data_IF_643422880816
#
_entry.id   IF_643422880816
#
_cell.length_a   1.000
_cell.length_b   1.000
_cell.length_c   1.000
_cell.angle_alpha   90.00
_cell.angle_beta   90.00
_cell.angle_gamma   90.00
#
_symmetry.space_group_name_H-M   'P 1'
#
loop_
_entity.id
_entity.type
_entity.pdbx_description
1 polymer ?
#
# COMPACT_ATOMS: atom_id res chain seq x y z
N UNK A 1 8.13 4.52 10.76
CA UNK A 1 7.16 3.25 10.06
C UNK A 1 5.84 3.48 10.82
N UNK A 2 4.71 2.68 10.03
CA UNK A 2 3.70 2.39 11.11
C UNK A 2 3.54 1.04 10.87
N UNK A 3 3.15 0.68 12.36
CA UNK A 3 2.80 -0.92 12.06
C UNK A 3 1.38 -1.49 11.93
N UNK A 4 1.19 -2.29 11.52
CA UNK A 4 0.38 -3.15 11.40
C UNK A 4 -0.97 -3.17 12.82
N UNK A 5 0.07 -3.45 13.72
CA UNK A 5 -0.42 -2.89 14.76
C UNK A 5 -0.70 -1.47 15.68
N UNK A 6 -0.39 -0.19 14.57
CA UNK A 6 -0.29 1.08 15.06
C UNK A 6 0.85 0.69 16.07
N UNK A 7 1.23 0.18 17.02
CA UNK A 7 2.35 -0.20 18.22
C UNK A 7 1.83 1.28 18.77
N UNK A 8 1.17 1.60 19.29
CA UNK A 8 1.04 2.98 20.18
C UNK A 8 1.51 2.62 21.50
N UNK A 9 1.77 3.25 22.27
CA UNK A 9 2.62 3.53 23.67
C UNK A 9 1.37 3.63 24.55
N UNK A 10 0.90 2.20 25.28
CA UNK A 10 -1.19 2.23 25.92
C UNK A 10 -0.87 3.05 27.24
N UNK A 11 0.86 3.46 27.94
CA UNK A 11 0.55 4.27 28.70
C UNK A 11 0.74 5.79 29.08
N UNK A 12 0.74 6.19 27.38
CA UNK A 12 0.94 7.46 27.18
C UNK A 12 -0.20 7.97 26.33
N UNK A 13 -0.63 8.75 26.65
CA UNK A 13 -1.62 9.77 25.69
C UNK A 13 -1.65 9.94 24.43
N UNK A 14 -2.66 10.49 23.77
CA UNK A 14 -2.04 10.69 22.14
C UNK A 14 -0.94 11.85 22.19
N UNK A 15 -1.39 13.11 22.57
CA UNK A 15 -0.21 14.15 22.31
C UNK A 15 1.36 13.47 23.04
N UNK A 16 1.46 12.64 23.94
CA UNK A 16 2.96 12.02 24.31
C UNK A 16 3.21 10.99 23.13
N UNK A 17 2.08 10.21 22.87
CA UNK A 17 2.20 9.09 21.48
C UNK A 17 3.27 10.05 20.14
N UNK A 18 2.89 11.63 20.23
CA UNK A 18 3.08 11.82 18.62
C UNK A 18 4.01 12.73 19.08
N UNK A 19 4.43 12.96 20.05
CA UNK A 19 6.04 13.80 20.70
C UNK A 19 6.91 12.90 21.02
N UNK A 20 6.67 11.98 21.09
CA UNK A 20 7.89 11.06 22.03
C UNK A 20 9.09 11.29 21.04
N UNK A 21 8.99 10.96 19.88
CA UNK A 21 10.35 10.78 18.41
C UNK A 21 10.86 12.29 18.96
N UNK A 22 9.97 13.21 18.81
CA UNK A 22 10.37 14.77 18.87
C UNK A 22 11.46 14.65 20.22
N UNK A 23 11.12 14.49 21.21
CA UNK A 23 11.89 14.63 22.96
C UNK A 23 12.97 13.72 22.59
N UNK A 24 12.71 12.29 22.19
CA UNK A 24 14.12 11.54 21.75
C UNK A 24 15.09 12.45 20.61
N UNK A 25 14.73 13.10 20.19
CA UNK A 25 15.76 13.87 19.49
C UNK A 25 16.30 14.93 19.81
N UNK A 26 15.56 15.53 21.24
CA UNK A 26 16.18 16.59 21.51
C UNK A 26 15.94 17.86 21.72
N UNK A 27 14.76 17.88 20.68
CA UNK A 27 13.83 19.07 20.40
C UNK A 27 13.30 19.25 21.86
N UNK A 28 13.28 21.19 21.75
CA UNK A 28 12.82 21.73 22.68
C UNK A 28 11.62 21.42 23.47
N UNK A 29 11.06 21.59 24.50
CA UNK A 29 9.13 21.52 24.72
C UNK A 29 8.35 22.40 24.28
N UNK A 30 9.23 23.60 23.72
CA UNK A 30 8.21 24.25 23.28
C UNK A 30 7.95 24.67 21.84
N UNK A 31 8.95 23.86 20.91
CA UNK A 31 8.89 23.52 19.32
C UNK A 31 7.98 22.26 19.55
N UNK A 32 8.25 21.41 20.49
CA UNK A 32 8.13 20.41 20.40
C UNK A 32 6.19 20.25 20.42
N UNK A 33 6.19 20.73 21.34
CA UNK A 33 4.50 20.77 21.83
C UNK A 33 3.50 21.44 20.35
N UNK A 34 3.83 22.62 19.77
CA UNK A 34 3.60 23.27 18.70
C UNK A 34 4.10 22.16 17.32
N UNK A 35 4.59 21.65 17.10
CA UNK A 35 4.92 19.93 15.99
C UNK A 35 3.81 19.39 16.23
N UNK A 36 3.43 18.42 17.72
CA UNK A 36 2.23 17.79 18.00
C UNK A 36 1.27 18.31 17.70
N UNK A 37 0.68 19.54 17.90
CA UNK A 37 -0.38 20.01 17.65
C UNK A 37 -0.64 19.99 16.22
N UNK A 38 0.51 20.73 15.49
CA UNK A 38 0.12 20.77 13.95
C UNK A 38 -0.21 19.13 13.25
N UNK A 39 0.56 18.75 13.82
CA UNK A 39 0.25 17.20 13.95
C UNK A 39 -0.76 16.53 13.88
N UNK A 40 -1.44 16.81 14.89
CA UNK A 40 -3.16 16.27 15.33
C UNK A 40 -3.33 17.41 15.01
N UNK A 41 -3.43 18.49 14.33
CA UNK A 41 -4.25 19.16 13.38
C UNK A 41 -4.31 18.05 11.91
N UNK A 42 -3.34 17.69 11.43
CA UNK A 42 -3.31 17.23 9.97
C UNK A 42 -3.88 15.91 10.08
N UNK A 43 -3.97 15.09 11.18
CA UNK A 43 -5.20 14.34 11.31
C UNK A 43 -6.35 14.17 11.86
N UNK A 44 -6.78 15.75 11.82
CA UNK A 44 -8.03 15.97 12.24
C UNK A 44 -7.87 14.79 13.79
N UNK A 45 -7.04 15.29 14.74
CA UNK A 45 -7.09 14.31 16.27
C UNK A 45 -6.99 15.30 17.50
N UNK A 46 -7.02 16.78 17.29
CA UNK A 46 -7.12 17.68 17.98
C UNK A 46 -7.13 17.61 19.54
N UNK A 47 -8.59 17.57 19.02
CA UNK A 47 -9.75 17.00 19.91
C UNK A 47 -9.43 15.84 21.21
N UNK A 48 -8.68 14.73 20.64
CA UNK A 48 -8.37 13.72 21.18
C UNK A 48 -6.75 13.69 21.94
N UNK A 49 -6.12 14.60 21.85
CA UNK A 49 -4.71 14.98 22.64
C UNK A 49 -4.65 13.99 23.88
N UNK A 50 -5.53 14.70 24.87
CA UNK A 50 -5.67 13.79 25.90
C UNK A 50 -6.00 12.56 26.08
N UNK A 51 -6.50 11.81 25.30
CA UNK A 51 -7.05 10.74 25.60
C UNK A 51 -5.94 9.55 25.31
N UNK A 52 -6.65 8.41 25.89
CA UNK A 52 -5.14 7.29 26.13
C UNK A 52 -5.58 6.01 24.60
N UNK A 53 -4.64 5.20 24.29
CA UNK A 53 -4.93 4.66 22.67
C UNK A 53 -6.10 3.83 23.15
N UNK A 54 -6.24 2.95 24.35
CA UNK A 54 -7.54 2.38 24.49
C UNK A 54 -8.74 2.67 24.17
N UNK A 55 -8.80 3.92 24.47
CA UNK A 55 -10.26 4.97 24.07
C UNK A 55 -10.97 5.54 22.38
N UNK A 56 -9.58 4.66 21.74
CA UNK A 56 -9.49 5.25 20.43
C UNK A 56 -10.11 3.95 19.66
N UNK A 57 -10.61 4.62 18.90
CA UNK A 57 -11.07 3.41 17.29
C UNK A 57 -10.20 2.83 16.30
N UNK A 58 -10.31 1.95 15.91
CA UNK A 58 -8.81 1.49 14.69
C UNK A 58 -8.14 2.71 13.99
N UNK A 59 -9.78 3.20 12.98
CA UNK A 59 -9.13 4.27 12.63
C UNK A 59 -8.52 5.60 13.59
N UNK A 60 -8.65 5.75 14.27
CA UNK A 60 -8.09 6.58 15.29
C UNK A 60 -7.14 6.59 15.51
N UNK A 61 -6.95 4.95 16.32
CA UNK A 61 -5.18 4.91 16.71
C UNK A 61 -4.27 4.98 15.52
N UNK A 62 -4.60 4.63 14.16
CA UNK A 62 -3.95 4.76 13.16
C UNK A 62 -3.33 6.02 12.44
N UNK A 63 -4.45 7.00 12.63
CA UNK A 63 -4.26 8.35 12.70
C UNK A 63 -3.12 9.09 13.16
N UNK A 64 -3.48 8.73 14.62
CA UNK A 64 -2.46 8.71 15.61
C UNK A 64 -0.79 8.31 15.28
N UNK A 65 -1.12 6.82 15.02
CA UNK A 65 0.71 5.96 14.69
C UNK A 65 0.89 7.10 13.11
N UNK A 66 0.32 7.50 12.25
CA UNK A 66 0.42 8.22 11.15
C UNK A 66 1.31 9.35 11.60
N UNK A 67 0.39 10.14 12.48
CA UNK A 67 1.11 11.53 13.34
C UNK A 67 2.42 11.57 13.70
N UNK A 68 2.08 10.62 14.41
CA UNK A 68 3.24 9.98 15.20
C UNK A 68 4.67 9.83 14.16
N UNK A 69 4.68 9.22 13.05
CA UNK A 69 5.03 8.87 12.32
C UNK A 69 6.26 10.38 11.62
N UNK A 70 4.86 11.09 11.17
CA UNK A 70 5.58 12.63 10.71
C UNK A 70 6.23 13.29 11.11
N UNK A 71 5.48 13.47 12.12
CA UNK A 71 6.45 14.14 13.79
C UNK A 71 7.50 14.85 13.26
N UNK A 72 8.91 13.86 13.35
CA UNK A 72 9.85 13.94 12.56
C UNK A 72 10.63 14.46 11.18
N UNK A 73 9.51 14.57 10.66
CA UNK A 73 9.82 15.46 8.90
C UNK A 73 10.38 14.06 8.19
N UNK A 74 10.11 12.87 8.11
CA UNK A 74 10.60 11.91 7.68
C UNK A 74 10.66 12.27 6.49
N UNK A 75 11.79 12.02 5.23
CA UNK A 75 11.59 11.82 3.72
C UNK A 75 10.99 10.69 2.97
N UNK A 76 10.88 9.79 4.46
CA UNK A 76 10.10 7.81 3.79
C UNK A 76 9.31 7.71 4.71
N UNK A 77 7.97 7.91 4.63
CA UNK A 77 7.27 7.06 5.81
C UNK A 77 6.66 5.49 4.82
N UNK A 78 6.82 4.55 6.07
CA UNK A 78 6.68 2.67 5.59
C UNK A 78 5.64 2.45 6.20
N UNK A 79 4.92 2.22 5.85
CA UNK A 79 3.21 1.60 5.86
C UNK A 79 3.46 0.23 5.98
N UNK A 80 3.05 -0.58 6.78
CA UNK A 80 3.08 -2.28 7.42
C UNK A 80 1.58 -2.50 7.52
N UNK A 81 1.35 -2.86 6.49
CA UNK A 81 -0.25 -3.25 6.22
C UNK A 81 -1.29 -2.47 7.54
N UNK A 82 -0.89 -1.11 7.51
CA UNK A 82 -2.04 -0.15 8.04
C UNK A 82 -3.04 -0.48 7.95
N UNK A 83 -4.18 -0.60 6.81
CA UNK A 83 -5.21 -0.96 6.78
C UNK A 83 -5.76 -2.87 7.34
N UNK A 84 -5.17 -3.44 7.52
CA UNK A 84 -5.39 -4.51 7.53
C UNK A 84 -6.79 -5.21 8.60
N UNK A 85 -6.69 -4.28 9.37
CA UNK A 85 -7.30 -4.13 10.62
C UNK A 85 -8.89 -3.42 10.97
N UNK A 86 -9.04 -2.75 9.79
CA UNK A 86 -10.11 -2.06 9.35
C UNK A 86 -11.68 -2.28 8.88
N UNK A 87 -12.62 -2.53 9.25
CA UNK A 87 -13.65 -2.56 8.65
C UNK A 87 -13.68 -2.13 6.74
N UNK A 88 -14.45 -2.70 6.15
CA UNK A 88 -14.37 -1.90 4.54
C UNK A 88 -14.38 -0.52 4.12
N UNK A 89 -15.84 -0.10 4.99
CA UNK A 89 -16.03 1.05 4.92
C UNK A 89 -14.62 1.74 5.52
N UNK A 90 -14.48 1.87 6.41
CA UNK A 90 -13.49 2.63 7.18
C UNK A 90 -11.98 2.15 6.69
N UNK A 91 -11.71 1.14 5.74
CA UNK A 91 -10.44 1.08 4.75
C UNK A 91 -10.64 1.92 3.72
N UNK A 92 -11.84 1.72 2.78
CA UNK A 92 -11.68 2.81 2.07
C UNK A 92 -12.11 4.31 2.15
N UNK A 93 -12.43 4.44 3.32
CA UNK A 93 -12.19 6.23 4.06
C UNK A 93 -10.77 6.28 4.18
N UNK A 94 -10.42 5.34 4.57
CA UNK A 94 -8.29 6.22 5.19
C UNK A 94 -7.43 5.75 3.76
N UNK A 95 -7.94 4.76 2.65
CA UNK A 95 -7.32 5.21 1.62
C UNK A 95 -7.10 6.20 0.78
N UNK A 96 -8.15 6.68 0.91
CA UNK A 96 -8.65 8.30 0.28
C UNK A 96 -7.84 9.26 0.87
N UNK A 97 -8.14 9.06 2.49
CA UNK A 97 -7.02 10.05 3.39
C UNK A 97 -5.84 10.29 3.27
N UNK A 98 -5.49 8.36 3.67
CA UNK A 98 -4.09 8.59 3.35
C UNK A 98 -3.42 9.12 2.10
N UNK A 99 -3.73 8.57 0.83
CA UNK A 99 -3.74 9.21 -0.51
C UNK A 99 -3.25 10.77 -0.66
N UNK A 100 -4.94 11.54 -0.17
CA UNK A 100 -4.79 13.09 0.08
C UNK A 100 -3.68 13.75 0.79
N UNK A 101 -2.94 12.74 2.02
CA UNK A 101 -2.41 13.23 3.17
C UNK A 101 -0.77 12.98 2.15
N UNK A 102 -0.40 12.03 1.67
CA UNK A 102 0.63 11.89 0.66
C UNK A 102 0.80 12.72 -0.45
N UNK A 103 -0.43 13.26 -0.92
CA UNK A 103 0.32 14.32 -1.86
C UNK A 103 0.13 15.61 -1.32
N UNK A 104 -0.58 16.09 -0.06
CA UNK A 104 -0.45 17.15 0.33
C UNK A 104 1.21 17.13 1.34
N UNK A 105 2.08 15.99 1.63
CA UNK A 105 3.06 16.25 2.40
C UNK A 105 4.41 16.47 1.28
N UNK A 106 3.84 15.69 -0.21
CA UNK A 106 4.80 15.23 -1.25
C UNK A 106 5.74 14.54 -0.45
N UNK A 107 6.09 14.11 0.48
CA UNK A 107 6.88 12.48 0.87
C UNK A 107 6.79 11.58 0.13
N UNK A 108 7.62 10.47 -0.32
CA UNK A 108 7.81 9.08 -0.51
C UNK A 108 6.91 8.04 0.55
N UNK A 109 5.74 7.69 0.43
CA UNK A 109 4.97 6.36 0.87
C UNK A 109 5.78 5.44 0.23
N UNK A 110 5.97 4.18 0.83
CA UNK A 110 5.73 2.78 1.01
C UNK A 110 5.16 2.14 1.98
N UNK A 111 4.23 1.51 1.04
CA UNK A 111 2.71 1.15 1.78
C UNK A 111 2.62 -0.78 1.11
N UNK A 112 2.88 -1.72 2.46
CA UNK A 112 3.36 -2.73 2.20
C UNK A 112 1.94 -3.66 2.56
N UNK A 113 1.05 -4.22 1.58
CA UNK A 113 -0.39 -4.93 1.26
C UNK A 113 -0.09 -5.94 0.81
N UNK A 114 -1.52 -6.90 1.35
CA UNK A 114 -1.23 -8.34 0.48
C UNK A 114 -2.98 -8.09 -0.44
N UNK A 115 -3.62 -6.93 -0.27
CA UNK A 115 -4.78 -6.53 -0.85
C UNK A 115 -4.13 -6.09 -2.20
N UNK A 116 -5.01 -6.73 -2.89
CA UNK A 116 -4.38 -5.91 -4.69
C UNK A 116 -5.32 -4.68 -4.78
N UNK A 117 -6.54 -4.69 -4.40
CA UNK A 117 -7.47 -3.17 -4.75
C UNK A 117 -6.40 -2.06 -3.89
N UNK A 118 -5.62 -2.26 -3.01
CA UNK A 118 -5.31 -1.52 -2.16
C UNK A 118 -4.37 -0.70 -3.12
N UNK A 119 -2.94 -2.02 -3.15
CA UNK A 119 -1.56 -1.78 -4.21
C UNK A 119 -2.41 -1.11 -5.72
N UNK A 120 -3.25 -1.61 -6.38
CA UNK A 120 -3.42 -0.83 -7.41
C UNK A 120 -4.45 0.81 -7.43
N UNK A 121 -5.22 1.10 -6.53
CA UNK A 121 -5.67 2.35 -6.16
C UNK A 121 -4.91 3.24 -5.75
N UNK A 122 -4.21 2.66 -4.51
CA UNK A 122 -3.06 3.93 -3.91
C UNK A 122 -1.85 3.99 -4.32
N UNK A 123 -1.11 3.32 -5.06
CA UNK A 123 -0.04 3.45 -5.83
C UNK A 123 0.59 3.71 -7.06
N UNK A 124 1.82 4.71 -7.30
CA UNK A 124 2.02 5.04 -8.84
C UNK A 124 3.10 4.15 -9.19
N UNK A 125 3.57 3.09 -8.32
CA UNK A 125 4.76 1.74 -8.37
C UNK A 125 4.34 0.80 -7.43
N UNK A 126 4.36 0.06 -8.16
CA UNK A 126 3.47 -1.75 -7.23
C UNK A 126 5.05 -2.45 -7.62
N UNK A 127 5.83 -3.07 -7.00
CA UNK A 127 6.32 -4.07 -6.79
C UNK A 127 6.07 -5.49 -6.12
N UNK A 128 5.46 -6.28 -7.32
CA UNK A 128 4.89 -7.54 -6.87
C UNK A 128 6.50 -8.34 -6.13
N UNK A 129 6.37 -9.51 -5.18
CA UNK A 129 7.13 -9.77 -4.42
C UNK A 129 7.05 -11.37 -4.36
N UNK A 130 7.71 -12.45 -4.31
CA UNK A 130 7.61 -14.18 -4.13
C UNK A 130 8.79 -14.50 -3.75
N UNK A 131 8.78 -15.17 -2.27
CA UNK A 131 9.92 -16.16 -1.91
C UNK A 131 11.35 -15.05 -1.77
N UNK A 132 11.08 -13.79 -1.26
CA UNK A 132 11.98 -12.28 -0.79
C UNK A 132 12.33 -11.93 -2.12
N UNK A 133 11.68 -12.30 -3.37
CA UNK A 133 12.63 -11.61 -4.25
C UNK A 133 11.41 -10.58 -5.18
N UNK A 134 11.90 -9.77 -5.56
CA UNK A 134 11.03 -9.03 -6.82
C UNK A 134 10.54 -9.92 -8.00
N UNK A 135 9.37 -9.92 -8.29
CA UNK A 135 8.48 -10.93 -9.88
C UNK A 135 8.53 -9.78 -10.69
N UNK A 136 7.76 -8.39 -10.29
CA UNK A 136 8.01 -7.64 -11.11
C UNK A 136 7.65 -5.98 -10.63
N UNK A 137 7.86 -4.68 -11.20
CA UNK A 137 8.16 -3.64 -10.63
C UNK A 137 7.23 -2.86 -11.87
N UNK A 138 6.41 -2.65 -11.52
CA UNK A 138 5.57 -1.33 -12.92
C UNK A 138 4.94 -0.62 -12.34
N UNK A 139 4.16 0.34 -13.16
CA UNK A 139 2.77 0.94 -12.86
C UNK A 139 1.68 -0.11 -12.63
N UNK A 140 0.66 0.44 -11.67
CA UNK A 140 -0.52 -0.23 -12.10
C UNK A 140 -0.95 -1.13 -13.14
N UNK A 141 -1.05 0.30 -13.80
CA UNK A 141 -1.51 -0.44 -15.64
C UNK A 141 -0.90 -1.72 -16.09
N UNK A 142 1.03 -1.13 -15.85
CA UNK A 142 2.01 -2.58 -16.41
C UNK A 142 1.25 -3.60 -15.59
N UNK A 143 1.41 -3.68 -14.26
CA UNK A 143 1.36 -4.66 -13.55
C UNK A 143 -0.04 -5.66 -13.69
N UNK A 144 -1.15 -4.63 -14.70
CA UNK A 144 -2.46 -5.43 -14.32
C UNK A 144 -2.51 -6.06 -16.42
N UNK A 145 -2.02 -5.17 -17.17
CA UNK A 145 -2.45 -5.21 -17.95
C UNK A 145 -1.24 -5.97 -18.73
N UNK A 146 0.38 -6.14 -18.43
CA UNK A 146 1.36 -6.60 -19.17
C UNK A 146 1.87 -7.42 -17.75
N UNK A 147 1.50 -8.63 -17.39
CA UNK A 147 2.18 -9.20 -16.19
C UNK A 147 3.26 -10.08 -16.85
N UNK A 148 4.44 -10.08 -16.10
CA UNK A 148 5.55 -10.79 -16.83
C UNK A 148 5.83 -11.83 -16.30
N UNK A 149 5.19 -12.60 -15.25
CA UNK A 149 5.25 -13.77 -14.89
C UNK A 149 3.74 -14.44 -14.50
N UNK A 150 3.73 -15.43 -14.78
CA UNK A 150 2.10 -16.64 -14.68
C UNK A 150 2.02 -16.18 -13.15
N UNK A 151 2.67 -16.11 -12.18
CA UNK A 151 2.76 -15.70 -10.93
C UNK A 151 1.96 -14.54 -10.41
N UNK A 152 2.67 -13.37 -10.88
CA UNK A 152 1.90 -11.80 -11.26
C UNK A 152 0.16 -12.10 -12.07
N UNK A 153 0.37 -12.91 -13.05
CA UNK A 153 -0.92 -12.88 -13.79
C UNK A 153 -2.12 -13.26 -12.51
N UNK A 154 -1.92 -14.30 -11.62
CA UNK A 154 -2.53 -14.94 -11.06
C UNK A 154 -2.80 -13.86 -9.90
N UNK A 155 -2.00 -13.46 -9.02
CA UNK A 155 -2.03 -12.49 -8.05
C UNK A 155 -2.59 -11.39 -8.13
N UNK A 156 -2.13 -10.89 -8.84
CA UNK A 156 -3.04 -9.47 -9.34
C UNK A 156 -4.79 -9.37 -10.00
N UNK A 157 -5.03 -10.65 -10.14
CA UNK A 157 -6.57 -10.32 -11.23
C UNK A 157 -7.06 -11.24 -10.44
N UNK A 158 -8.40 -11.52 -11.72
CA UNK A 158 -8.68 -12.73 -11.59
C UNK A 158 -8.55 -13.51 -13.18
N UNK A 159 -7.37 -13.71 -13.04
CA UNK A 159 -7.33 -14.21 -14.79
C UNK A 159 -7.26 -15.77 -14.61
N UNK A 160 -7.69 -16.08 -15.73
CA UNK A 160 -8.25 -17.31 -16.48
C UNK A 160 -6.97 -18.12 -17.06
N UNK A 161 -6.00 -19.04 -16.58
CA UNK A 161 -4.95 -19.23 -16.91
C UNK A 161 -5.24 -20.50 -18.23
N UNK A 162 -4.97 -20.67 -19.38
CA UNK A 162 -5.22 -21.41 -20.14
C UNK A 162 -3.55 -22.13 -20.84
N UNK A 163 -3.70 -23.69 -20.53
CA UNK A 163 -2.31 -24.20 -21.10
C UNK A 163 -2.39 -24.60 -22.47
N UNK A 164 -1.85 -24.84 -23.18
CA UNK A 164 -1.90 -25.23 -24.94
C UNK A 164 -0.76 -25.61 -25.93
N UNK A 165 -0.78 -26.47 -26.90
CA UNK A 165 0.08 -26.15 -27.50
C UNK A 165 -0.24 -24.49 -28.99
N UNK A 166 0.86 -23.93 -29.31
CA UNK A 166 0.91 -23.28 -30.54
C UNK A 166 0.72 -24.40 -31.59
N UNK A 167 -0.34 -24.33 -32.34
CA UNK A 167 -0.31 -25.15 -33.66
C UNK A 167 -0.20 -23.90 -34.95
N UNK A 168 -0.43 -23.40 -34.73
CA UNK A 168 0.10 -22.08 -35.71
C UNK A 168 0.32 -20.86 -35.02
N UNK A 169 1.43 -19.39 -36.13
CA UNK A 169 1.75 -18.37 -35.60
C UNK A 169 1.45 -17.60 -37.11
N UNK A 170 0.29 -16.39 -36.94
CA UNK A 170 0.52 -15.86 -37.63
C UNK A 170 1.06 -14.64 -37.38
N UNK A 171 0.46 -13.31 -38.08
CA UNK A 171 1.22 -11.83 -38.02
C UNK A 171 1.28 -11.56 -36.45
N UNK A 172 0.31 -11.51 -35.90
CA UNK A 172 -0.68 -11.17 -35.09
C UNK A 172 -1.02 -11.85 -33.59
N UNK A 173 -1.56 -12.82 -33.78
CA UNK A 173 -2.50 -13.76 -33.79
C UNK A 173 -1.78 -15.61 -33.68
N UNK A 174 -1.84 -16.27 -32.43
CA UNK A 174 -1.40 -17.38 -32.65
C UNK A 174 -2.58 -18.36 -32.33
N UNK A 175 -2.73 -19.62 -33.23
CA UNK A 175 -3.92 -20.99 -32.64
C UNK A 175 -3.38 -22.09 -31.64
N UNK A 176 -3.80 -21.65 -30.63
CA UNK A 176 -3.48 -22.13 -29.45
C UNK A 176 -4.36 -23.95 -29.00
N UNK A 177 -3.68 -25.36 -28.98
CA UNK A 177 -5.04 -26.39 -28.28
C UNK A 177 -4.66 -26.84 -27.11
N UNK A 178 -5.84 -26.72 -26.67
CA UNK A 178 -5.65 -26.86 -25.05
C UNK A 178 -6.59 -28.07 -25.29
N UNK A 179 -6.53 -28.37 -23.24
CA UNK A 179 -7.31 -29.33 -23.33
C UNK A 179 -9.45 -29.11 -23.25
N UNK A 180 -9.43 -27.49 -23.61
CA UNK A 180 -10.89 -27.56 -23.73
C UNK A 180 -10.62 -26.97 -25.02
N UNK A 181 -10.28 -27.51 -25.93
CA UNK A 181 -10.67 -27.60 -27.79
C UNK A 181 -9.48 -26.18 -27.78
N UNK A 182 -9.72 -25.76 -29.33
CA UNK A 182 -8.95 -24.98 -29.56
C UNK A 182 -9.26 -23.35 -29.44
N UNK A 183 -8.51 -22.10 -29.46
CA UNK A 183 -8.84 -20.86 -29.54
C UNK A 183 -7.37 -20.23 -30.15
N UNK A 184 -7.56 -19.01 -30.65
CA UNK A 184 -7.11 -18.00 -30.91
C UNK A 184 -6.69 -16.64 -29.89
N UNK A 185 -5.03 -16.78 -29.88
CA UNK A 185 -4.65 -15.62 -29.09
C UNK A 185 -3.97 -14.75 -29.62
N UNK A 186 -4.06 -13.54 -28.92
CA UNK A 186 -3.08 -12.01 -29.43
C UNK A 186 -1.64 -12.63 -29.03
N UNK A 187 -1.04 -12.88 -30.13
CA UNK A 187 0.76 -13.01 -29.94
C UNK A 187 1.41 -11.74 -30.30
N UNK A 188 0.84 -10.46 -30.52
CA UNK A 188 1.41 -9.34 -31.00
C UNK A 188 2.02 -9.11 -30.26
N UNK A 189 2.94 -9.38 -28.47
CA UNK A 189 3.57 -8.93 -27.59
C UNK A 189 4.20 -10.37 -26.79
N UNK A 190 4.62 -11.61 -27.77
CA UNK A 190 4.93 -12.61 -27.47
C UNK A 190 5.56 -13.01 -28.77
N UNK A 191 7.36 -13.88 -28.41
CA UNK A 191 7.21 -14.74 -29.41
C UNK A 191 7.34 -15.99 -29.16
N UNK A 192 6.13 -16.92 -30.07
CA UNK A 192 6.08 -17.75 -29.78
C UNK A 192 6.14 -18.57 -30.72
N UNK A 193 6.30 -19.86 -30.76
CA UNK A 193 7.05 -21.02 -31.40
C UNK A 193 6.29 -22.39 -31.57
N UNK A 194 5.47 -22.86 -32.66
CA UNK A 194 4.86 -23.73 -33.05
C UNK A 194 5.49 -24.97 -32.34
N UNK A 195 4.48 -25.86 -31.46
CA UNK A 195 5.29 -27.49 -30.67
C UNK A 195 4.74 -27.30 -29.30
#
# INVERSE_FOLDING_TARGET
TVFQSYALFPHMNVAKNVGYGLRVHGMDKKTAAARVEEMLELVQMSEYANRMPAQLSGGQRQRIAIARALAPEPALLLLDEPLGALDLQLRRQMQLELKRLQKKLGITFVYITHDQEEAINMSDRIAVMRGGRFEQVGTPEEIYDEPKTHYVAQFIGRSTLLSGRVESVGRDTAVIRGACGGFTADASRAKLTVG
#
